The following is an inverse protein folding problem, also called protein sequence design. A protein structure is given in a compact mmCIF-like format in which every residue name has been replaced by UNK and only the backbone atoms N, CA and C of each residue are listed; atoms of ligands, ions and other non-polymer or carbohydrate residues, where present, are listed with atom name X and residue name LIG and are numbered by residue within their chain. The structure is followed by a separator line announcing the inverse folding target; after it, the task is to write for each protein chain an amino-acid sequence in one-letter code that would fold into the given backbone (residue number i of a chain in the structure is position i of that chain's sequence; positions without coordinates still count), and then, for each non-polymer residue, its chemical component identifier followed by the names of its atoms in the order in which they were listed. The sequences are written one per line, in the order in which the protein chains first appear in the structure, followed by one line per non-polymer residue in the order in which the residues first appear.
data_IF_298901110631
#
_entry.id   IF_298901110631
#
_cell.length_a   1.000
_cell.length_b   1.000
_cell.length_c   1.000
_cell.angle_alpha   90.00
_cell.angle_beta   90.00
_cell.angle_gamma   90.00
#
_symmetry.space_group_name_H-M   'P 1'
#
loop_
_entity.id
_entity.type
_entity.pdbx_description
1 polymer ?
#
# COMPACT_ATOMS: atom_id res chain seq x y z
N UNK A 1 -18.73 -14.18 21.74
CA UNK A 1 -17.52 -14.23 21.27
C UNK A 1 -17.43 -13.30 20.32
N UNK A 2 -16.71 -11.88 21.04
CA UNK A 2 -16.10 -10.72 19.80
C UNK A 2 -15.47 -11.13 18.41
N UNK A 3 -16.30 -10.29 17.63
CA UNK A 3 -15.83 -10.44 16.11
C UNK A 3 -14.26 -9.98 16.23
N UNK A 4 -13.14 -11.04 15.62
CA UNK A 4 -11.94 -10.98 15.38
C UNK A 4 -11.93 -10.29 13.89
N UNK A 5 -11.46 -8.83 13.85
CA UNK A 5 -11.09 -8.45 12.10
C UNK A 5 -9.48 -8.56 11.88
N UNK A 6 -9.49 -8.95 10.66
CA UNK A 6 -8.55 -9.37 9.97
C UNK A 6 -7.74 -7.75 9.52
N UNK A 7 -6.57 -7.65 9.09
CA UNK A 7 -5.89 -6.55 8.10
C UNK A 7 -4.84 -7.45 7.36
N UNK A 8 -5.51 -7.36 5.90
CA UNK A 8 -4.61 -7.79 5.05
C UNK A 8 -4.38 -6.99 3.96
N UNK A 9 -2.66 -6.98 4.14
CA UNK A 9 -1.94 -5.67 3.78
C UNK A 9 -0.96 -6.15 2.11
N UNK A 10 -2.09 -5.41 1.10
CA UNK A 10 -1.64 -5.74 -0.30
C UNK A 10 -0.75 -4.76 -0.94
N UNK A 11 0.49 -5.40 -0.98
CA UNK A 11 1.66 -4.73 -1.82
C UNK A 11 1.46 -5.56 -3.41
N UNK A 12 2.41 -4.48 -4.06
CA UNK A 12 2.18 -4.99 -5.44
C UNK A 12 3.50 -5.93 -5.92
N UNK A 13 4.38 -5.64 -4.81
CA UNK A 13 5.93 -6.26 -5.15
C UNK A 13 6.79 -5.83 -6.02
N UNK A 14 7.92 -6.03 -6.07
CA UNK A 14 9.16 -5.65 -6.36
C UNK A 14 10.27 -6.59 -6.82
N UNK A 15 10.87 -6.41 -8.27
CA UNK A 15 12.38 -7.03 -7.80
C UNK A 15 13.20 -6.92 -7.50
N UNK A 16 13.43 -5.76 -7.16
CA UNK A 16 13.97 -4.22 -5.95
C UNK A 16 14.15 -5.28 -4.53
N UNK A 17 14.82 -5.76 -4.11
CA UNK A 17 15.13 -6.04 -2.69
C UNK A 17 14.83 -4.95 -1.69
N UNK A 18 15.50 -4.35 -1.59
CA UNK A 18 15.45 -2.64 -1.07
C UNK A 18 13.83 -1.93 -1.23
N UNK A 19 13.15 -2.06 -2.15
CA UNK A 19 11.53 -1.79 -2.16
C UNK A 19 10.82 -2.72 -1.38
N UNK A 20 11.09 -4.25 -1.67
CA UNK A 20 10.84 -5.13 -0.46
C UNK A 20 10.99 -5.68 0.80
N UNK A 21 11.92 -5.25 0.96
CA UNK A 21 12.69 -4.48 2.53
C UNK A 21 11.51 -3.65 3.17
N UNK A 22 11.95 -2.24 2.55
CA UNK A 22 10.79 -1.41 3.20
C UNK A 22 9.47 -1.53 3.26
N UNK A 23 8.99 -1.86 1.55
CA UNK A 23 7.03 -2.58 2.25
C UNK A 23 7.50 -3.44 3.50
N UNK A 24 8.18 -4.35 3.63
CA UNK A 24 7.34 -5.42 4.73
C UNK A 24 8.42 -4.76 6.12
N UNK A 25 9.01 -3.45 6.34
CA UNK A 25 8.86 -2.64 7.21
C UNK A 25 7.82 -1.63 7.55
N UNK A 26 7.72 -1.34 7.04
CA UNK A 26 6.35 -0.85 6.85
C UNK A 26 5.30 -1.65 7.38
N UNK A 27 4.80 -2.72 7.09
CA UNK A 27 3.89 -3.80 7.27
C UNK A 27 3.57 -4.19 8.64
N UNK A 28 4.95 -4.05 9.23
CA UNK A 28 5.46 -4.93 10.72
C UNK A 28 5.20 -3.54 11.38
N UNK A 29 5.44 -2.39 11.33
CA UNK A 29 5.39 -1.12 11.86
C UNK A 29 3.54 -1.05 12.31
N UNK A 30 2.88 -0.91 10.83
CA UNK A 30 1.50 -1.13 10.90
C UNK A 30 1.15 -1.76 11.79
N UNK A 31 1.22 -3.13 11.73
CA UNK A 31 0.58 -4.37 12.84
C UNK A 31 1.40 -3.83 14.38
N UNK A 32 2.09 -3.48 14.49
CA UNK A 32 2.87 -3.01 15.88
C UNK A 32 1.79 -1.53 16.38
N UNK A 33 1.00 -0.76 15.18
CA UNK A 33 0.09 0.36 15.62
C UNK A 33 -1.20 -0.29 15.87
N UNK A 34 -1.49 -1.36 15.21
CA UNK A 34 -3.23 -1.87 15.04
C UNK A 34 -2.93 -2.97 16.05
N UNK A 35 -2.67 -3.15 16.97
CA UNK A 35 -2.54 -4.71 17.87
C UNK A 35 -3.93 -4.41 18.09
N UNK A 36 -4.99 -4.17 17.94
CA UNK A 36 -6.47 -4.78 17.99
C UNK A 36 -7.53 -5.36 16.86
N UNK A 37 -6.17 -5.64 16.09
CA UNK A 37 -6.72 -6.25 14.69
C UNK A 37 -5.45 -7.39 14.19
N UNK A 38 -6.13 -8.88 14.02
CA UNK A 38 -4.98 -9.53 13.25
C UNK A 38 -4.31 -9.05 11.98
N UNK A 39 -2.58 -8.77 11.45
CA UNK A 39 -2.89 -8.29 10.77
C UNK A 39 -1.59 -9.45 9.88
N UNK A 40 -1.60 -9.32 8.51
CA UNK A 40 -0.93 -9.95 8.12
C UNK A 40 -0.83 -9.41 6.57
N UNK A 41 0.07 -9.32 5.72
CA UNK A 41 0.41 -8.59 4.51
C UNK A 41 1.02 -9.79 3.34
N UNK A 42 1.06 -9.14 2.11
CA UNK A 42 1.79 -10.09 0.88
C UNK A 42 1.53 -9.11 -0.39
N UNK A 43 2.51 -9.82 -1.38
CA UNK A 43 2.51 -8.44 -2.60
C UNK A 43 1.70 -9.70 -3.47
N UNK A 44 1.45 -8.81 -4.81
CA UNK A 44 0.72 -9.67 -5.58
C UNK A 44 1.05 -10.37 -6.68
N UNK A 45 2.62 -9.66 -6.96
CA UNK A 45 3.93 -10.36 -8.04
C UNK A 45 5.02 -9.85 -7.23
N UNK A 46 6.15 -10.97 -8.13
CA UNK A 46 7.59 -10.28 -7.70
C UNK A 46 8.71 -10.74 -6.73
N UNK A 47 7.81 -10.90 -5.42
CA UNK A 47 8.16 -11.16 -3.92
C UNK A 47 7.39 -12.18 -3.36
N UNK A 48 8.00 -12.13 -2.17
CA UNK A 48 7.31 -13.41 -1.25
C UNK A 48 7.27 -12.66 0.33
N UNK A 49 6.13 -12.80 1.15
CA UNK A 49 4.36 -13.81 0.47
C UNK A 49 3.87 -13.24 -0.07
N UNK A 50 3.27 -13.85 -0.98
CA UNK A 50 1.97 -13.61 -2.20
C UNK A 50 0.76 -13.45 -0.80
N UNK A 51 0.07 -12.50 -1.75
CA UNK A 51 -1.56 -12.17 -0.79
C UNK A 51 -1.59 -13.55 -0.34
N UNK A 52 -2.22 -14.63 -0.91
CA UNK A 52 -2.44 -15.61 -0.68
C UNK A 52 -2.14 -16.37 0.90
N UNK A 53 -0.79 -16.41 0.75
CA UNK A 53 0.06 -16.64 2.34
C UNK A 53 -0.33 -16.16 2.92
N UNK A 54 -0.72 -14.75 3.22
CA UNK A 54 -1.04 -13.58 4.20
C UNK A 54 -2.72 -14.12 4.97
N UNK A 55 -3.71 -14.53 3.31
CA UNK A 55 -5.17 -14.87 3.68
C UNK A 55 -4.61 -15.84 4.21
N UNK A 56 -4.10 -16.83 3.62
CA UNK A 56 -3.91 -18.47 4.38
C UNK A 56 -3.78 -18.07 6.16
N UNK A 57 -2.53 -17.37 6.28
CA UNK A 57 -2.29 -17.18 8.20
C UNK A 57 -3.12 -16.46 8.73
N UNK A 58 -4.08 -15.41 8.03
CA UNK A 58 -5.74 -14.92 9.14
C UNK A 58 -6.39 -16.11 9.03
N UNK A 59 -6.48 -16.83 8.17
CA UNK A 59 -8.18 -17.74 8.17
C UNK A 59 -7.56 -19.45 9.52
N UNK A 60 -6.45 -19.39 9.41
CA UNK A 60 -5.72 -20.26 10.32
C UNK A 60 -5.99 -19.75 11.77
N UNK A 61 -5.90 -18.28 11.45
CA UNK A 61 -6.03 -17.89 13.22
C UNK A 61 -7.14 -17.95 13.61
N UNK A 62 -8.17 -18.57 12.57
CA UNK A 62 -9.75 -18.33 12.58
C UNK A 62 -10.38 -16.96 12.37
N UNK A 63 -9.79 -16.26 11.88
CA UNK A 63 -10.45 -14.50 11.44
C UNK A 63 -11.38 -15.47 10.11
N UNK A 64 -12.45 -14.59 10.27
CA UNK A 64 -13.72 -14.54 9.39
C UNK A 64 -14.00 -13.71 8.72
N UNK A 65 -13.56 -12.27 9.50
CA UNK A 65 -13.86 -11.21 8.68
C UNK A 65 -12.53 -10.30 8.88
N UNK A 66 -11.90 -9.82 7.04
CA UNK A 66 -11.14 -9.56 6.66
C UNK A 66 -10.88 -8.33 5.96
N UNK A 67 -10.12 -7.17 6.15
CA UNK A 67 -10.42 -6.16 5.62
C UNK A 67 -9.35 -5.81 4.81
N UNK A 68 -9.33 -5.96 3.43
CA UNK A 68 -7.98 -5.77 2.32
C UNK A 68 -7.87 -4.31 2.00
N UNK A 69 -6.21 -4.01 1.98
CA UNK A 69 -5.74 -2.67 1.93
C UNK A 69 -4.90 -2.86 0.99
N UNK A 70 -4.63 -2.16 -0.41
CA UNK A 70 -4.16 -1.89 -1.35
C UNK A 70 -2.95 -0.69 -0.40
N UNK A 71 -1.91 -1.08 -0.65
CA UNK A 71 -0.55 -0.20 -0.70
C UNK A 71 -0.22 0.37 -1.63
N UNK A 72 -0.53 1.04 -2.50
CA UNK A 72 -1.13 2.01 -3.63
C UNK A 72 -1.17 3.05 -3.26
N UNK A 73 -0.33 4.05 -4.32
CA UNK A 73 -0.77 5.44 -4.37
C UNK A 73 -1.94 5.87 -4.83
N UNK A 74 -2.05 5.35 -5.76
CA UNK A 74 -3.55 5.49 -7.28
C UNK A 74 -4.03 3.60 -7.52
N UNK A 75 -5.22 4.16 -8.03
CA UNK A 75 -5.86 3.53 -8.36
C UNK A 75 -5.42 2.85 -10.06
N UNK A 76 -4.65 1.89 -10.30
CA UNK A 76 -4.11 1.59 -11.98
C UNK A 76 -4.93 0.24 -12.04
N UNK A 77 -4.33 -0.26 -12.83
CA UNK A 77 -5.01 -1.96 -13.03
C UNK A 77 -5.06 -3.19 -11.71
N UNK A 78 -3.41 -2.94 -11.52
CA UNK A 78 -3.65 -3.68 -10.20
C UNK A 78 -4.32 -3.24 -9.14
N UNK A 79 -4.38 -2.41 -8.41
CA UNK A 79 -5.56 -1.81 -7.77
C UNK A 79 -6.59 -2.08 -7.73
N UNK A 80 -7.34 -2.13 -9.24
CA UNK A 80 -8.73 -2.07 -9.87
C UNK A 80 -8.94 -3.21 -10.00
N UNK A 81 -8.34 -4.25 -10.89
CA UNK A 81 -8.62 -5.71 -10.95
C UNK A 81 -8.11 -6.65 -10.75
N UNK A 82 -6.56 -6.84 -10.15
CA UNK A 82 -5.56 -7.58 -10.63
C UNK A 82 -5.64 -7.77 -8.63
N UNK A 83 -5.80 -7.20 -7.72
CA UNK A 83 -5.68 -8.07 -6.52
C UNK A 83 -7.74 -7.93 -6.16
N UNK A 84 -8.12 -7.14 -6.58
CA UNK A 84 -9.27 -7.63 -6.14
C UNK A 84 -9.90 -8.89 -6.87
N UNK A 85 -8.87 -9.44 -8.14
CA UNK A 85 -9.65 -11.14 -8.93
C UNK A 85 -8.94 -12.02 -7.97
N UNK A 86 -7.53 -11.87 -7.36
CA UNK A 86 -6.97 -12.50 -6.27
C UNK A 86 -8.18 -13.05 -4.95
N UNK A 87 -8.84 -11.38 -4.39
CA UNK A 87 -9.13 -11.63 -3.12
C UNK A 87 -10.62 -12.34 -3.45
N UNK A 88 -11.48 -12.56 -4.59
CA UNK A 88 -12.62 -12.90 -5.29
C UNK A 88 -11.72 -14.33 -5.35
N UNK A 89 -11.57 -14.74 -6.04
CA UNK A 89 -10.85 -16.38 -5.85
C UNK A 89 -10.55 -16.87 -5.05
N UNK A 90 -9.98 -16.15 -3.77
CA UNK A 90 -9.85 -16.83 -2.79
C UNK A 90 -10.84 -16.78 -1.49
N UNK A 91 -11.57 -15.88 -1.65
CA UNK A 91 -13.20 -15.73 -1.11
C UNK A 91 -14.13 -16.87 -1.67
N UNK A 92 -14.03 -17.01 -2.99
CA UNK A 92 -15.02 -18.30 -3.61
C UNK A 92 -14.23 -19.54 -3.16
N UNK A 93 -13.17 -19.88 -3.06
CA UNK A 93 -12.95 -21.09 -2.77
C UNK A 93 -12.77 -21.37 -0.97
N UNK A 94 -12.55 -20.15 -0.21
CA UNK A 94 -13.78 -20.15 1.39
C UNK A 94 -14.60 -19.47 1.66
N UNK A 95 -15.95 -20.01 1.53
CA UNK A 95 -17.45 -19.02 1.22
C UNK A 95 -17.36 -18.81 2.78
N UNK A 96 -16.88 -19.23 3.52
CA UNK A 96 -17.33 -18.77 4.98
C UNK A 96 -16.39 -17.55 5.72
N UNK A 97 -15.46 -17.21 4.58
CA UNK A 97 -14.95 -15.73 4.84
C UNK A 97 -15.16 -14.40 4.04
N UNK A 98 -15.49 -13.40 4.68
CA UNK A 98 -16.16 -12.06 4.16
C UNK A 98 -14.83 -11.27 3.99
N UNK A 99 -14.36 -10.69 2.51
CA UNK A 99 -13.40 -10.23 2.29
C UNK A 99 -13.71 -8.74 1.82
N UNK A 100 -13.47 -7.22 2.44
CA UNK A 100 -13.77 -6.33 2.08
C UNK A 100 -12.48 -5.61 1.06
N UNK A 101 -12.62 -4.83 0.36
CA UNK A 101 -11.43 -4.49 -0.22
C UNK A 101 -11.26 -2.86 -0.16
N UNK A 102 -10.84 -2.61 0.27
CA UNK A 102 -10.39 -0.49 0.67
C UNK A 102 -9.58 0.00 -0.55
N UNK A 103 -10.02 1.46 -0.97
CA UNK A 103 -9.53 1.91 -1.67
C UNK A 103 -8.01 2.37 -1.78
N UNK A 104 -7.00 2.87 -2.39
CA UNK A 104 -5.85 2.94 -2.74
C UNK A 104 -5.74 4.13 -1.95
N UNK A 105 -4.61 4.60 -1.45
CA UNK A 105 -4.18 6.20 -0.48
C UNK A 105 -4.59 6.93 -1.14
N UNK A 106 -4.50 7.22 -2.23
CA UNK A 106 -4.81 8.55 -2.94
C UNK A 106 -4.67 9.59 -3.00
N UNK A 107 -4.84 11.01 -2.70
CA UNK A 107 -4.36 12.20 -3.06
C UNK A 107 -4.54 12.18 -1.40
N UNK A 108 -4.03 11.73 0.29
CA UNK A 108 -4.30 12.38 1.46
C UNK A 108 -3.47 13.31 1.59
N UNK A 109 -3.84 14.21 2.79
CA UNK A 109 -3.64 15.81 3.33
C UNK A 109 -1.92 15.17 3.81
N UNK A 110 -2.08 13.77 4.24
CA UNK A 110 -0.76 13.55 5.53
C UNK A 110 -0.09 12.93 4.58
N UNK A 111 -0.26 12.35 2.86
CA UNK A 111 0.65 12.07 2.46
C UNK A 111 1.53 13.22 1.77
N UNK A 112 0.34 14.63 1.36
CA UNK A 112 1.24 15.69 0.81
C UNK A 112 2.36 16.56 1.67
N UNK A 113 1.30 16.17 3.20
CA UNK A 113 2.40 16.62 4.22
C UNK A 113 4.02 16.14 4.17
N UNK A 114 3.55 14.53 4.14
CA UNK A 114 5.36 13.90 4.07
C UNK A 114 5.99 13.95 3.12
N UNK A 115 5.46 14.08 1.96
CA UNK A 115 6.19 14.64 0.54
C UNK A 115 6.71 16.27 1.09
N UNK A 116 5.86 17.33 1.83
CA UNK A 116 6.43 18.56 1.52
C UNK A 116 7.52 18.50 2.90
N UNK A 117 7.73 17.66 3.66
CA UNK A 117 8.68 17.39 4.60
C UNK A 117 9.82 17.00 4.00
N UNK A 118 9.47 16.09 2.91
CA UNK A 118 10.90 15.29 1.96
C UNK A 118 11.52 17.07 1.42
N UNK A 119 11.11 17.49 1.20
CA UNK A 119 11.31 19.16 0.36
C UNK A 119 12.21 19.46 1.09
N UNK A 120 11.43 19.82 2.55
CA UNK A 120 12.44 20.66 3.79
C UNK A 120 14.00 20.01 4.00
N UNK A 121 13.70 18.50 4.13
CA UNK A 121 14.60 17.82 4.55
C UNK A 121 15.84 18.09 3.37
N UNK A 122 15.66 18.58 2.17
CA UNK A 122 16.41 18.10 0.88
C UNK A 122 16.97 19.79 0.72
N UNK A 123 16.31 20.70 0.84
CA UNK A 123 16.32 21.99 1.54
C UNK A 123 17.67 21.84 2.59
N UNK A 124 17.24 21.71 3.51
CA UNK A 124 18.23 21.67 5.05
C UNK A 124 19.51 20.83 4.30
N UNK A 125 19.49 19.73 3.96
CA UNK A 125 21.08 18.76 3.14
C UNK A 125 21.29 19.24 2.18
N UNK A 126 21.18 20.63 1.23
CA UNK A 126 21.49 21.16 0.34
C UNK A 126 23.00 22.13 1.01
N UNK A 127 24.00 21.94 0.24
CA UNK A 127 25.24 22.82 0.02
C UNK A 127 24.56 24.44 0.21
N UNK A 128 24.84 25.11 1.09
CA UNK A 128 24.86 27.07 1.16
C UNK A 128 23.30 27.17 1.71
N UNK A 129 23.29 28.27 1.86
CA UNK A 129 21.94 28.98 2.55
C UNK A 129 21.37 29.38 1.35
N UNK A 130 20.38 28.69 0.77
CA UNK A 130 19.34 29.01 -0.36
C UNK A 130 18.50 29.10 0.35
N UNK A 131 17.43 30.49 0.42
CA UNK A 131 16.20 31.21 0.05
C UNK A 131 15.33 30.09 -0.65
N UNK A 132 13.87 29.90 -0.19
CA UNK A 132 12.74 29.76 -0.62
C UNK A 132 12.57 30.38 -2.10
N UNK A 133 12.82 31.30 -2.00
CA UNK A 133 12.44 32.46 -3.30
C UNK A 133 13.44 32.00 -3.83
N UNK A 134 14.95 31.14 -4.27
CA UNK A 134 15.64 31.18 -4.60
C UNK A 134 15.74 29.85 -5.55
N UNK A 135 14.42 28.64 -5.14
CA UNK A 135 14.37 27.56 -5.07
C UNK A 135 13.36 27.42 -6.02
N UNK A 136 14.16 26.45 -7.17
CA UNK A 136 12.81 25.97 -7.88
C UNK A 136 12.22 24.37 -7.44
N UNK A 137 11.34 24.33 -7.02
CA UNK A 137 10.85 22.60 -6.98
C UNK A 137 10.35 22.00 -8.45
N UNK A 138 11.03 20.96 -9.13
CA UNK A 138 11.13 20.12 -9.99
C UNK A 138 10.19 19.04 -9.69
N UNK A 139 9.02 18.63 -9.73
CA UNK A 139 8.08 17.54 -9.42
C UNK A 139 7.96 16.57 -10.83
N UNK A 140 8.84 15.35 -10.58
CA UNK A 140 8.91 14.75 -11.81
C UNK A 140 7.84 13.26 -11.49
N UNK A 141 7.27 13.18 -12.51
CA UNK A 141 6.08 12.11 -12.36
C UNK A 141 6.50 10.93 -13.11
N UNK A 142 5.93 9.32 -12.98
CA UNK A 142 6.30 8.71 -13.52
C UNK A 142 5.84 8.44 -15.03
N UNK A 143 4.86 9.22 -15.06
CA UNK A 143 3.67 8.74 -16.10
C UNK A 143 2.78 7.33 -15.53
N UNK A 144 1.33 6.98 -16.36
CA UNK A 144 0.98 5.82 -16.29
C UNK A 144 0.11 5.67 -17.93
N UNK A 145 0.37 4.54 -18.02
CA UNK A 145 -0.70 4.31 -19.33
C UNK A 145 -2.21 4.49 -19.24
N UNK A 146 -2.37 4.65 -17.75
CA UNK A 146 -3.94 4.43 -17.46
C UNK A 146 -4.29 5.70 -17.52
N UNK A 147 -5.88 6.11 -18.45
CA UNK A 147 -5.91 7.39 -18.47
C UNK A 147 -6.23 8.24 -17.40
N UNK A 148 -6.94 7.74 -16.45
CA UNK A 148 -7.14 8.34 -15.34
C UNK A 148 -6.21 8.54 -14.25
N UNK A 149 -4.69 8.27 -14.67
CA UNK A 149 -3.71 9.11 -14.08
C UNK A 149 -2.74 9.64 -14.56
N UNK A 150 -3.24 9.96 -15.95
CA UNK A 150 -2.44 10.64 -16.72
C UNK A 150 -2.63 12.06 -16.17
N UNK A 151 -1.38 12.78 -15.75
CA UNK A 151 -1.38 14.26 -15.46
C UNK A 151 -1.00 14.93 -16.88
N UNK A 152 -0.99 14.27 -17.66
CA UNK A 152 -0.74 14.95 -19.19
C UNK A 152 -2.00 15.72 -19.73
N UNK A 153 -3.53 15.56 -19.13
CA UNK A 153 -4.27 16.46 -19.26
C UNK A 153 -4.88 17.38 -18.49
N UNK A 154 -4.09 17.88 -17.35
CA UNK A 154 -4.00 19.11 -16.72
C UNK A 154 -3.85 20.01 -17.35
#
# INVERSE_FOLDING_TARGET
MEERYGVMVCGHGSRDEDAVSEFLNFAKKLKNQLLQYELDWGFLEFANPVIKSGLDSLREKGIREIMSVPVMLFAAGHAKNDIPSVLNAYQAQYPELSISYGRELGIDLKLIRAAGERVKEAIEQADGDISPEETLLMVVGRGASDPDLSLIHI
#
